data_IF_229316854612
#
_entry.id   IF_229316854612
#
_cell.length_a   1.000
_cell.length_b   1.000
_cell.length_c   1.000
_cell.angle_alpha   90.00
_cell.angle_beta   90.00
_cell.angle_gamma   90.00
#
_symmetry.space_group_name_H-M   'P 1'
#
loop_
_entity.id
_entity.type
_entity.pdbx_description
1 polymer ?
#
# COMPACT_ATOMS: atom_id res chain seq x y z
N UNK A 1 21.00 20.76 -4.69
CA UNK A 1 21.25 19.71 -5.27
C UNK A 1 19.85 19.28 -5.66
N UNK A 2 18.50 18.71 -6.25
CA UNK A 2 17.43 18.45 -6.84
C UNK A 2 17.74 17.34 -5.65
N UNK A 3 16.52 16.88 -5.04
CA UNK A 3 16.38 15.88 -4.09
C UNK A 3 15.08 15.74 -4.33
N UNK A 4 14.33 14.00 -4.37
CA UNK A 4 13.29 13.70 -4.36
C UNK A 4 13.23 12.64 -3.15
N UNK A 5 12.10 13.01 -2.40
CA UNK A 5 11.66 12.22 -0.73
C UNK A 5 10.40 11.67 -1.04
N UNK A 6 10.03 10.09 -0.82
CA UNK A 6 9.00 9.36 -0.98
C UNK A 6 8.83 8.76 -0.06
N UNK A 7 7.54 8.47 0.64
CA UNK A 7 6.90 8.08 1.46
C UNK A 7 5.50 7.98 2.28
N UNK A 8 5.17 7.77 3.28
CA UNK A 8 3.91 7.47 3.35
C UNK A 8 3.11 8.88 3.95
N UNK A 9 2.07 9.22 4.30
CA UNK A 9 2.04 10.68 4.31
C UNK A 9 2.22 11.09 5.32
N UNK A 10 2.22 10.43 6.81
CA UNK A 10 2.57 10.60 7.88
C UNK A 10 3.74 10.89 8.00
N UNK A 11 4.86 10.10 7.10
CA UNK A 11 6.18 10.24 7.14
C UNK A 11 6.54 11.18 6.46
N UNK A 12 5.87 11.89 4.86
CA UNK A 12 6.28 13.15 4.85
C UNK A 12 6.03 14.51 5.33
N UNK A 13 5.00 14.20 6.40
CA UNK A 13 4.53 14.93 7.68
C UNK A 13 5.43 15.47 8.20
N UNK A 14 6.19 14.26 8.71
CA UNK A 14 7.28 14.53 9.93
C UNK A 14 8.61 14.80 8.96
N UNK A 15 8.73 14.84 7.73
CA UNK A 15 10.07 14.89 7.52
C UNK A 15 9.52 16.60 6.82
N UNK A 16 8.63 16.93 6.48
CA UNK A 16 8.40 18.50 6.66
C UNK A 16 8.52 19.42 7.62
N UNK A 17 7.86 18.31 8.86
CA UNK A 17 7.99 19.06 10.25
C UNK A 17 9.84 19.19 10.75
N UNK A 18 10.69 18.08 10.38
CA UNK A 18 11.50 18.03 10.92
C UNK A 18 12.60 18.98 9.73
N UNK A 19 12.16 19.80 8.74
CA UNK A 19 12.60 20.87 7.74
C UNK A 19 12.29 21.96 8.11
N UNK A 20 11.73 22.13 9.21
CA UNK A 20 10.84 23.30 9.03
C UNK A 20 12.30 24.51 9.25
N UNK A 21 12.15 25.84 8.77
CA UNK A 21 13.31 26.61 9.39
C UNK A 21 13.98 26.34 7.70
N UNK A 22 14.20 25.06 6.98
CA UNK A 22 15.25 24.89 6.01
C UNK A 22 14.66 25.51 4.82
N UNK A 23 15.50 25.70 3.93
CA UNK A 23 15.43 25.78 2.38
C UNK A 23 14.90 24.80 1.79
N UNK A 24 13.98 24.45 1.12
CA UNK A 24 13.35 23.28 0.26
C UNK A 24 12.90 23.81 -0.81
N UNK A 25 13.68 24.39 -1.40
CA UNK A 25 12.61 24.64 -3.36
C UNK A 25 13.48 23.35 -3.92
N UNK A 26 14.78 22.62 -3.96
CA UNK A 26 15.13 21.95 -4.58
C UNK A 26 14.65 20.41 -4.00
N UNK A 27 13.60 20.34 -2.74
CA UNK A 27 13.34 18.80 -2.55
C UNK A 27 11.37 18.86 -3.18
N UNK A 28 11.16 18.14 -3.90
CA UNK A 28 10.31 17.01 -4.60
C UNK A 28 10.00 16.11 -3.14
N UNK A 29 8.72 16.30 -2.45
CA UNK A 29 7.74 15.57 -1.49
C UNK A 29 7.09 14.93 -2.09
N UNK A 30 6.67 13.55 -2.37
CA UNK A 30 5.87 12.49 -2.85
C UNK A 30 5.46 11.72 -1.78
N UNK A 31 4.14 11.69 -1.60
CA UNK A 31 3.11 10.66 -0.74
C UNK A 31 2.91 9.58 -1.88
N UNK A 32 1.98 8.82 -0.86
CA UNK A 32 1.02 7.46 -1.66
C UNK A 32 -0.40 7.67 -0.86
N UNK A 33 -1.48 7.09 -1.69
CA UNK A 33 -2.45 6.49 -1.13
C UNK A 33 -2.08 5.25 -0.40
N UNK A 34 -2.12 5.92 0.96
CA UNK A 34 -1.84 4.63 1.71
C UNK A 34 -3.48 4.10 2.91
N UNK A 35 -3.47 2.90 2.41
CA UNK A 35 -4.17 2.33 3.38
C UNK A 35 -3.86 1.94 4.87
N UNK A 36 -2.75 1.51 5.09
CA UNK A 36 -2.23 1.71 6.74
C UNK A 36 -0.66 0.58 6.34
N UNK A 37 -0.02 0.72 7.59
CA UNK A 37 0.98 0.36 7.80
C UNK A 37 1.12 -1.37 8.89
N UNK A 38 0.93 -2.30 8.17
CA UNK A 38 1.01 -3.72 8.80
C UNK A 38 2.35 -3.83 9.79
N UNK A 39 2.02 -4.89 10.91
CA UNK A 39 2.70 -5.51 11.44
C UNK A 39 3.61 -5.68 11.08
N UNK A 40 5.61 -5.87 10.77
CA UNK A 40 5.96 -6.61 10.53
C UNK A 40 6.49 -8.13 11.66
N UNK A 41 6.07 -8.13 12.43
CA UNK A 41 5.55 -9.58 13.49
C UNK A 41 4.87 -10.41 12.36
N UNK A 42 3.68 -10.11 12.40
CA UNK A 42 2.70 -10.87 11.08
C UNK A 42 2.92 -11.25 10.09
N UNK A 43 3.90 -10.18 9.39
CA UNK A 43 4.71 -10.59 8.27
C UNK A 43 5.29 -11.33 8.43
N UNK A 44 6.51 -11.77 9.50
CA UNK A 44 7.05 -13.04 9.89
C UNK A 44 6.91 -14.21 10.46
N UNK A 45 5.68 -13.92 10.99
CA UNK A 45 4.95 -15.48 11.37
C UNK A 45 4.17 -16.22 9.77
N UNK A 46 4.10 -15.23 8.66
CA UNK A 46 3.17 -15.46 7.07
C UNK A 46 4.79 -16.24 6.81
N UNK A 47 5.76 -15.47 6.91
CA UNK A 47 6.63 -16.45 5.72
C UNK A 47 7.32 -17.28 6.54
N UNK A 48 7.15 -17.60 7.50
CA UNK A 48 7.36 -18.52 9.03
C UNK A 48 6.45 -19.94 8.63
N UNK A 49 5.61 -19.96 8.06
CA UNK A 49 4.17 -20.53 7.87
C UNK A 49 4.88 -20.68 6.36
N UNK A 50 4.85 -20.19 5.53
CA UNK A 50 5.49 -20.42 3.87
C UNK A 50 6.61 -21.72 4.44
N UNK A 51 7.82 -20.95 4.75
CA UNK A 51 8.89 -21.80 5.00
C UNK A 51 8.48 -22.93 5.51
N UNK A 52 7.90 -22.90 6.95
CA UNK A 52 7.00 -24.72 7.36
C UNK A 52 6.54 -25.25 6.34
N UNK A 53 5.45 -24.59 5.66
CA UNK A 53 4.43 -25.86 4.58
C UNK A 53 5.42 -26.22 3.27
N UNK A 54 6.22 -25.60 3.22
CA UNK A 54 6.82 -25.70 1.98
C UNK A 54 8.70 -26.67 2.09
N UNK A 55 9.09 -26.43 3.50
CA UNK A 55 9.92 -27.22 3.89
C UNK A 55 11.46 -26.47 3.66
N UNK A 56 11.32 -25.51 3.09
CA UNK A 56 12.56 -25.04 2.82
C UNK A 56 12.58 -23.30 2.93
N UNK A 57 13.80 -22.26 2.89
CA UNK A 57 13.84 -21.06 3.23
C UNK A 57 13.40 -20.32 2.28
N UNK A 58 13.08 -19.15 2.22
CA UNK A 58 12.75 -18.12 1.36
C UNK A 58 13.81 -17.28 1.40
N UNK A 59 13.95 -17.33 -0.19
CA UNK A 59 14.90 -16.45 -0.90
C UNK A 59 14.56 -15.20 -1.64
N UNK A 60 13.20 -15.06 -1.94
CA UNK A 60 12.69 -14.02 -2.52
C UNK A 60 11.29 -13.84 -2.07
N UNK A 61 10.70 -12.64 -1.99
CA UNK A 61 9.25 -12.45 -1.62
C UNK A 61 8.76 -11.25 -2.86
N UNK A 62 7.51 -11.12 -3.09
CA UNK A 62 6.96 -9.91 -3.71
C UNK A 62 5.42 -10.17 -3.20
N UNK A 63 5.12 -8.42 -2.05
CA UNK A 63 3.69 -9.07 -1.68
C UNK A 63 2.91 -8.46 -2.70
N UNK A 64 3.06 -7.88 -3.58
CA UNK A 64 2.17 -6.79 -4.55
C UNK A 64 3.13 -7.84 -5.87
N UNK A 65 2.97 -8.98 -6.33
CA UNK A 65 3.30 -9.06 -7.59
C UNK A 65 2.13 -9.20 -8.53
N UNK A 66 2.27 -8.85 -9.90
CA UNK A 66 1.40 -8.49 -10.81
C UNK A 66 2.15 -9.60 -11.93
N UNK A 67 2.54 -10.51 -12.08
CA UNK A 67 2.74 -11.40 -13.04
C UNK A 67 2.07 -12.45 -13.58
N UNK A 68 0.48 -12.30 -12.52
CA UNK A 68 -1.09 -12.86 -12.99
C UNK A 68 -1.85 -11.70 -12.90
N UNK A 69 -1.55 -10.49 -13.43
CA UNK A 69 -2.21 -9.64 -13.60
C UNK A 69 -2.05 -8.57 -12.61
N UNK A 70 -2.64 -7.09 -12.44
CA UNK A 70 -2.62 -6.35 -11.23
C UNK A 70 -3.54 -6.58 -10.23
N UNK A 71 -4.73 -6.86 -10.52
CA UNK A 71 -6.27 -7.14 -10.07
C UNK A 71 -5.92 -8.34 -9.41
N UNK A 72 -4.87 -9.44 -9.52
CA UNK A 72 -4.81 -10.60 -8.84
C UNK A 72 -4.18 -10.28 -7.31
N UNK A 73 -3.67 -8.92 -7.24
CA UNK A 73 -3.03 -8.66 -5.69
C UNK A 73 -2.02 -10.12 -5.18
N UNK A 74 -0.98 -10.61 -5.99
CA UNK A 74 -0.80 -11.77 -5.82
C UNK A 74 0.60 -11.65 -4.54
N UNK A 75 0.45 -12.67 -3.93
CA UNK A 75 1.42 -12.87 -3.13
C UNK A 75 2.80 -13.41 -3.61
N UNK A 76 4.15 -13.22 -3.91
CA UNK A 76 4.86 -14.48 -4.42
C UNK A 76 5.98 -14.61 -3.62
N UNK A 77 6.41 -15.93 -3.30
CA UNK A 77 7.63 -16.18 -2.63
C UNK A 77 8.28 -17.23 -3.39
N UNK A 78 9.49 -17.37 -3.16
CA UNK A 78 10.49 -18.43 -3.88
C UNK A 78 11.81 -19.18 -2.93
N UNK A 79 12.03 -20.04 -2.82
CA UNK A 79 12.71 -21.17 -1.78
C UNK A 79 13.60 -21.74 -2.09
N UNK A 80 14.44 -22.13 -1.79
CA UNK A 80 15.98 -22.50 -1.92
C UNK A 80 15.50 -23.58 -2.42
N UNK A 81 15.01 -24.53 -1.95
CA UNK A 81 14.59 -26.01 -2.80
C UNK A 81 14.22 -25.76 -4.43
N UNK A 82 13.57 -24.37 -5.10
CA UNK A 82 13.56 -23.94 -6.49
C UNK A 82 12.34 -23.64 -6.32
N UNK A 83 11.03 -24.47 -5.71
CA UNK A 83 9.59 -24.17 -5.38
C UNK A 83 9.03 -22.74 -5.43
N UNK A 84 8.07 -22.33 -5.47
CA UNK A 84 7.61 -20.83 -5.90
C UNK A 84 5.98 -21.05 -5.10
N UNK A 85 5.74 -20.20 -4.16
CA UNK A 85 4.48 -19.94 -4.05
C UNK A 85 3.78 -18.20 -4.39
N UNK A 86 2.43 -18.98 -5.18
CA UNK A 86 1.53 -17.58 -5.81
C UNK A 86 0.40 -17.82 -4.79
N UNK A 87 0.02 -16.86 -3.78
CA UNK A 87 -1.42 -16.60 -3.60
C UNK A 87 -1.96 -15.39 -3.41
N UNK A 88 -3.24 -15.53 -4.27
CA UNK A 88 -4.05 -14.64 -4.82
C UNK A 88 -4.74 -14.02 -3.39
N UNK A 89 -5.19 -12.68 -3.42
CA UNK A 89 -5.20 -11.46 -2.33
C UNK A 89 -6.70 -12.18 -1.95
N UNK A 90 -7.26 -13.27 -2.41
CA UNK A 90 -8.55 -14.04 -1.95
C UNK A 90 -8.12 -15.72 -1.04
N UNK A 91 -6.67 -15.72 -1.30
CA UNK A 91 -5.76 -17.36 -0.95
C UNK A 91 -5.30 -16.70 0.07
N UNK A 92 -4.24 -16.00 0.06
CA UNK A 92 -2.80 -15.59 0.20
C UNK A 92 -3.34 -15.18 2.30
N UNK A 93 -3.45 -15.76 3.00
CA UNK A 93 -3.34 -15.28 4.34
C UNK A 93 -2.91 -14.16 5.01
N UNK A 94 -2.09 -13.45 4.59
CA UNK A 94 -1.89 -11.95 5.02
C UNK A 94 -1.96 -11.07 4.14
N UNK A 95 -2.17 -11.08 2.59
CA UNK A 95 -3.04 -10.21 2.21
C UNK A 95 -4.39 -10.02 2.28
N UNK A 96 -5.45 -11.06 2.41
CA UNK A 96 -6.36 -11.29 2.75
C UNK A 96 -6.89 -10.45 4.28
N UNK A 97 -6.07 -10.78 5.05
CA UNK A 97 -6.02 -10.26 6.52
C UNK A 97 -6.11 -8.62 6.69
N UNK A 98 -5.03 -8.60 5.62
CA UNK A 98 -4.79 -6.81 5.43
C UNK A 98 -5.99 -6.10 4.50
N UNK A 99 -6.46 -6.82 4.23
CA UNK A 99 -7.40 -6.00 2.80
C UNK A 99 -9.05 -7.05 3.65
N UNK A 100 -9.43 -7.60 3.96
CA UNK A 100 -10.53 -7.87 4.88
C UNK A 100 -10.62 -7.04 6.04
N UNK A 101 -9.42 -7.24 7.28
CA UNK A 101 -9.74 -6.94 8.30
C UNK A 101 -8.91 -5.33 8.94
N UNK A 102 -7.65 -6.14 7.92
CA UNK A 102 -6.77 -4.69 8.63
C UNK A 102 -6.09 -4.68 10.23
N UNK A 103 -6.63 -5.93 10.70
CA UNK A 103 -6.75 -5.88 12.48
C UNK A 103 -4.86 -5.94 12.81
N UNK A 104 -3.75 -6.56 11.84
CA UNK A 104 -2.73 -6.05 12.41
C UNK A 104 -1.79 -5.02 11.67
N UNK A 105 -2.70 -3.85 11.54
CA UNK A 105 -2.66 -2.49 10.99
C UNK A 105 -2.25 -1.57 12.28
N UNK A 106 -0.86 -0.45 11.98
CA UNK A 106 -0.65 0.26 13.34
C UNK A 106 -1.90 0.91 13.99
N UNK A 107 -2.03 1.00 15.34
CA UNK A 107 -3.18 1.66 15.46
C UNK A 107 -3.76 3.07 15.29
N UNK A 108 -2.53 3.74 15.20
CA UNK A 108 -2.90 4.89 14.62
C UNK A 108 -3.19 5.25 13.34
N UNK A 109 -3.56 4.14 12.35
CA UNK A 109 -3.89 3.82 10.95
C UNK A 109 -5.24 3.78 11.34
N UNK A 110 -6.18 3.89 12.20
CA UNK A 110 -7.73 3.66 12.41
C UNK A 110 -8.22 4.98 12.83
N UNK A 111 -7.34 5.52 12.88
CA UNK A 111 -7.59 7.23 13.51
C UNK A 111 -6.44 8.24 12.51
N UNK A 112 -6.08 7.71 11.35
CA UNK A 112 -4.89 8.58 10.52
C UNK A 112 -5.41 9.83 10.75
N UNK A 113 -4.39 11.31 11.22
CA UNK A 113 -4.75 12.60 10.95
C UNK A 113 -4.33 12.79 9.48
N UNK A 114 -4.02 12.01 8.52
CA UNK A 114 -3.57 12.74 7.16
C UNK A 114 -3.80 12.15 5.87
N UNK A 115 -5.54 11.62 6.69
CA UNK A 115 -6.43 11.47 5.27
C UNK A 115 -7.57 12.51 4.92
N UNK A 116 -6.85 13.38 3.88
CA UNK A 116 -7.36 14.18 3.36
C UNK A 116 -7.15 14.49 1.98
N UNK A 117 -7.76 15.42 1.50
CA UNK A 117 -7.66 15.87 -0.01
C UNK A 117 -6.51 16.81 -0.10
N UNK A 118 -6.02 17.54 1.21
CA UNK A 118 -5.06 18.15 1.09
C UNK A 118 -4.08 17.61 1.54
N UNK A 119 -2.59 17.15 0.84
CA UNK A 119 -1.81 16.64 1.85
C UNK A 119 -0.64 17.06 1.58
N UNK A 120 0.44 16.81 2.67
CA UNK A 120 1.42 17.64 2.66
C UNK A 120 2.87 17.33 2.08
N UNK A 121 2.31 16.68 1.02
CA UNK A 121 3.46 16.32 -0.60
C UNK A 121 3.16 17.42 -1.26
N UNK A 122 4.07 17.35 -2.25
CA UNK A 122 3.61 18.19 -3.75
C UNK A 122 3.25 16.97 -4.65
N UNK A 123 3.73 15.92 -4.38
CA UNK A 123 3.22 14.85 -5.50
C UNK A 123 2.49 14.06 -4.72
N UNK A 124 0.73 13.42 -4.47
CA UNK A 124 0.32 12.01 -3.74
C UNK A 124 0.23 11.10 -5.60
N UNK A 125 1.00 9.65 -5.16
CA UNK A 125 0.91 8.89 -6.27
C UNK A 125 -0.05 7.37 -5.58
N UNK A 126 -0.94 6.88 -6.92
CA UNK A 126 -1.73 5.68 -6.08
C UNK A 126 -1.90 4.53 -7.21
N UNK A 127 -2.64 3.57 -6.82
CA UNK A 127 -3.09 2.67 -7.75
C UNK A 127 -4.30 3.10 -7.97
N UNK A 128 -4.94 3.45 -9.14
CA UNK A 128 -6.20 3.83 -9.72
C UNK A 128 -6.77 3.00 -10.15
N UNK A 129 -7.62 2.27 -8.93
CA UNK A 129 -8.88 1.37 -8.36
C UNK A 129 -9.81 2.12 -9.61
N UNK A 130 -10.78 1.46 -10.09
CA UNK A 130 -11.41 1.76 -10.68
C UNK A 130 -11.06 2.74 -12.17
N UNK A 131 -10.24 2.40 -12.75
CA UNK A 131 -9.52 2.91 -14.39
C UNK A 131 -10.37 2.73 -15.50
N UNK A 132 -11.05 1.43 -15.48
CA UNK A 132 -11.48 0.60 -15.93
C UNK A 132 -13.44 1.65 -16.52
N UNK A 133 -13.52 1.75 -15.81
CA UNK A 133 -14.42 2.68 -15.97
C UNK A 133 -14.66 4.51 -16.26
N UNK A 134 -13.29 5.02 -15.89
CA UNK A 134 -12.89 6.45 -16.18
C UNK A 134 -11.89 6.67 -17.32
N UNK A 135 -11.48 5.67 -17.44
CA UNK A 135 -9.98 5.87 -18.63
C UNK A 135 -9.77 4.56 -19.18
N UNK A 136 -10.90 4.01 -19.76
CA UNK A 136 -10.22 2.51 -20.54
C UNK A 136 -9.38 2.44 -21.38
N UNK A 137 -8.90 3.05 -22.35
CA UNK A 137 -7.85 3.40 -22.68
C UNK A 137 -6.90 3.05 -21.93
N UNK A 138 -6.57 3.55 -21.23
CA UNK A 138 -5.58 3.04 -19.91
C UNK A 138 -5.20 2.13 -19.39
N UNK A 139 -6.10 0.96 -19.56
CA UNK A 139 -6.38 -0.37 -18.35
C UNK A 139 -5.90 -1.50 -19.11
N UNK A 140 -4.65 -1.73 -18.94
CA UNK A 140 -4.06 -2.54 -19.72
C UNK A 140 -3.30 -3.99 -18.47
N UNK A 141 -4.18 -4.13 -17.37
CA UNK A 141 -4.40 -4.86 -16.73
C UNK A 141 -2.21 -4.85 -15.72
N UNK A 142 -1.84 -3.74 -16.01
CA UNK A 142 -0.63 -3.43 -15.21
C UNK A 142 -0.25 -2.86 -14.23
N UNK A 143 -1.79 -2.00 -14.41
CA UNK A 143 -2.01 -1.51 -13.06
C UNK A 143 -1.50 0.05 -13.43
N UNK A 144 -3.01 1.00 -13.60
CA UNK A 144 -2.35 2.69 -13.93
C UNK A 144 -1.84 3.07 -12.85
N UNK A 145 -1.19 4.36 -12.67
CA UNK A 145 -0.50 5.07 -11.53
C UNK A 145 -1.78 6.14 -11.65
N UNK A 146 -2.40 6.42 -10.40
CA UNK A 146 -3.19 8.08 -10.00
C UNK A 146 -2.06 8.84 -9.55
N UNK A 147 -1.75 9.79 -10.44
CA UNK A 147 -1.34 11.17 -9.70
C UNK A 147 -2.13 12.68 -9.50
N UNK A 148 -2.03 13.06 -8.24
CA UNK A 148 -2.42 14.02 -7.54
C UNK A 148 -1.86 15.00 -7.68
N UNK A 149 -1.48 16.19 -8.57
CA UNK A 149 -0.66 17.18 -8.17
C UNK A 149 -0.91 18.25 -6.78
N UNK A 150 -0.45 18.04 -5.76
CA UNK A 150 -1.21 19.25 -4.64
C UNK A 150 -0.49 20.34 -4.47
N UNK A 151 0.81 20.36 -5.28
CA UNK A 151 1.37 21.87 -5.08
C UNK A 151 1.77 22.53 -6.94
N UNK A 152 1.85 23.99 -6.64
CA UNK A 152 2.49 24.05 -8.05
C UNK A 152 3.95 23.29 -8.58
N UNK A 153 4.61 23.66 -7.10
CA UNK A 153 5.70 22.64 -7.71
C UNK A 153 5.76 21.24 -8.22
N UNK A 154 4.95 20.84 -6.85
CA UNK A 154 4.14 19.49 -8.03
C UNK A 154 3.99 19.02 -9.55
N UNK A 155 3.12 20.42 -9.89
CA UNK A 155 2.33 20.56 -11.25
C UNK A 155 3.73 20.98 -11.97
N UNK A 156 5.11 21.74 -12.29
CA UNK A 156 5.82 21.68 -12.71
C UNK A 156 6.88 20.43 -12.81
N UNK A 157 7.08 19.69 -11.76
CA UNK A 157 7.55 18.89 -11.28
C UNK A 157 7.09 18.00 -12.83
N UNK A 158 5.96 17.77 -12.76
CA UNK A 158 4.54 16.85 -13.39
C UNK A 158 4.92 17.26 -14.83
N UNK A 159 4.74 18.36 -15.47
CA UNK A 159 4.85 19.05 -16.87
C UNK A 159 6.23 18.30 -17.14
N UNK A 160 7.62 18.65 -16.70
CA UNK A 160 9.03 18.30 -16.62
C UNK A 160 8.47 16.94 -17.22
N UNK A 161 8.20 15.92 -17.05
CA UNK A 161 7.87 14.48 -17.09
C UNK A 161 6.44 14.02 -18.12
N UNK A 162 5.80 14.57 -18.45
CA UNK A 162 4.39 14.07 -18.97
C UNK A 162 4.62 13.82 -20.18
N UNK A 163 5.29 14.39 -21.11
CA UNK A 163 5.84 13.58 -21.84
C UNK A 163 6.28 12.25 -22.68
N UNK A 164 7.33 11.93 -21.46
CA UNK A 164 7.03 10.91 -21.32
C UNK A 164 6.29 9.86 -21.10
N UNK A 165 5.29 9.64 -20.36
CA UNK A 165 4.02 8.92 -20.18
C UNK A 165 2.48 9.31 -20.97
N UNK A 166 2.02 8.23 -20.77
CA UNK A 166 0.77 7.85 -21.09
C UNK A 166 -0.45 8.51 -20.39
N UNK A 167 -0.59 9.65 -20.03
CA UNK A 167 -1.73 10.20 -19.20
C UNK A 167 -3.28 10.85 -19.55
N UNK A 168 -4.44 10.51 -18.72
CA UNK A 168 -5.31 11.43 -19.08
C UNK A 168 -5.63 12.06 -17.75
N UNK A 169 -6.39 13.53 -17.95
CA UNK A 169 -7.02 14.27 -16.69
C UNK A 169 -8.26 13.90 -16.37
N UNK A 170 -8.43 13.59 -15.41
CA UNK A 170 -9.84 12.92 -14.85
C UNK A 170 -10.13 14.05 -13.59
N UNK A 171 -11.37 13.92 -13.11
CA UNK A 171 -12.30 14.32 -12.26
C UNK A 171 -11.87 13.54 -10.70
N UNK A 172 -11.34 14.93 -9.80
CA UNK A 172 -11.34 14.34 -8.08
C UNK A 172 -12.46 13.25 -7.72
N UNK A 173 -13.50 13.58 -8.31
CA UNK A 173 -14.55 12.72 -7.38
C UNK A 173 -14.76 11.38 -8.30
N UNK A 174 -14.42 11.23 -9.63
CA UNK A 174 -14.42 10.29 -10.24
C UNK A 174 -12.76 8.94 -9.37
N UNK A 175 -11.92 9.82 -8.90
CA UNK A 175 -11.13 9.45 -8.29
C UNK A 175 -11.07 8.34 -7.20
N UNK A 176 -12.46 8.95 -6.38
CA UNK A 176 -12.63 8.82 -4.83
C UNK A 176 -14.01 7.41 -4.80
N UNK A 177 -14.41 7.69 -5.81
CA UNK A 177 -15.17 6.21 -6.05
C UNK A 177 -14.60 5.09 -5.29
N UNK A 178 -13.51 4.66 -5.75
CA UNK A 178 -12.88 2.97 -5.66
C UNK A 178 -11.26 3.86 -4.96
N UNK A 179 -11.15 4.57 -4.56
CA UNK A 179 -10.27 5.24 -3.82
C UNK A 179 -10.24 5.70 -2.63
N UNK A 180 -10.89 5.34 -1.52
CA UNK A 180 -11.93 5.80 -0.38
C UNK A 180 -10.73 6.02 0.53
N UNK A 181 -9.90 5.11 0.44
CA UNK A 181 -8.56 5.69 1.36
C UNK A 181 -7.61 6.82 1.35
N UNK A 182 -8.04 7.85 0.46
CA UNK A 182 -7.30 8.85 -0.27
C UNK A 182 -8.23 9.60 1.50
N UNK A 183 -9.51 9.95 1.65
CA UNK A 183 -9.56 10.48 2.70
C UNK A 183 -10.44 9.66 3.78
N UNK A 184 -10.28 8.43 4.06
CA UNK A 184 -11.11 7.39 4.96
C UNK A 184 -9.85 6.41 5.90
N UNK A 185 -9.85 6.71 7.19
CA UNK A 185 -8.76 5.97 7.67
C UNK A 185 -9.58 4.14 7.75
N UNK A 186 -8.86 3.60 7.48
CA UNK A 186 -8.95 1.68 8.39
C UNK A 186 -10.18 1.98 9.44
N UNK A 187 -11.21 1.31 8.83
CA UNK A 187 -12.20 0.75 10.14
C UNK A 187 -11.75 0.46 11.32
N UNK A 188 -11.77 0.64 12.44
CA UNK A 188 -11.51 -0.33 13.33
C UNK A 188 -11.96 -1.78 13.22
N UNK A 189 -10.83 -2.83 13.67
CA UNK A 189 -11.35 -4.16 13.51
C UNK A 189 -12.47 -4.53 14.78
N UNK A 190 -13.50 -5.49 14.12
CA UNK A 190 -14.43 -5.66 14.73
C UNK A 190 -14.49 -6.79 16.42
N UNK A 191 -13.47 -7.54 16.28
CA UNK A 191 -12.49 -7.97 16.85
C UNK A 191 -11.33 -7.58 17.75
N UNK A 192 -11.67 -7.86 19.00
CA UNK A 192 -10.19 -7.59 19.87
C UNK A 192 -8.92 -7.52 19.36
N UNK A 193 -7.85 -6.30 19.16
CA UNK A 193 -6.91 -6.56 18.48
C UNK A 193 -5.56 -6.92 19.45
N UNK A 194 -6.01 -7.29 20.80
CA UNK A 194 -5.11 -7.96 21.75
C UNK A 194 -5.19 -9.56 22.18
N UNK A 195 -6.44 -9.75 21.75
CA UNK A 195 -6.60 -11.29 21.68
C UNK A 195 -6.21 -11.68 20.16
N UNK A 196 -6.30 -10.90 19.23
CA UNK A 196 -5.46 -11.33 17.78
C UNK A 196 -3.48 -11.37 17.94
N UNK A 197 -3.28 -10.65 18.84
CA UNK A 197 -1.94 -10.80 19.18
C UNK A 197 -0.91 -11.81 19.89
N UNK A 198 -2.17 -11.90 20.93
CA UNK A 198 -1.56 -12.98 21.63
C UNK A 198 -1.93 -14.53 21.20
N UNK A 199 -2.98 -14.32 20.33
CA UNK A 199 -3.04 -15.97 19.39
C UNK A 199 -1.98 -16.16 18.23
N UNK A 200 -1.47 -14.86 17.85
CA UNK A 200 -0.16 -14.54 16.94
C UNK A 200 1.21 -15.00 17.53
N UNK A 201 1.11 -14.73 19.22
CA UNK A 201 2.12 -15.31 19.48
C UNK A 201 2.07 -16.70 20.01
N UNK A 202 1.40 -17.15 20.36
CA UNK A 202 1.01 -18.49 20.93
C UNK A 202 0.85 -19.74 19.39
N UNK A 203 -0.18 -19.47 18.46
CA UNK A 203 -0.24 -20.16 17.66
C UNK A 203 0.26 -19.89 15.94
N UNK A 204 0.00 -21.25 14.97
CA UNK A 204 0.38 -20.98 13.69
C UNK A 204 -0.32 -20.02 13.34
N UNK A 205 0.02 -19.13 12.36
CA UNK A 205 -0.38 -18.32 11.23
C UNK A 205 -1.49 -18.60 10.88
N UNK A 206 -1.69 -20.27 10.32
CA UNK A 206 -3.16 -20.24 9.72
C UNK A 206 -4.39 -20.46 10.29
N UNK A 207 -3.84 -21.08 11.80
CA UNK A 207 -4.56 -21.05 12.47
C UNK A 207 -5.28 -19.79 12.78
N UNK A 208 -4.38 -18.83 12.84
CA UNK A 208 -4.92 -17.50 13.14
C UNK A 208 -5.76 -16.49 12.19
N UNK A 209 -5.12 -16.89 11.14
CA UNK A 209 -6.22 -16.11 9.90
C UNK A 209 -7.17 -17.30 9.80
N UNK A 210 -7.05 -18.19 9.87
CA UNK A 210 -8.52 -19.21 10.19
C UNK A 210 -9.59 -18.72 11.09
N UNK A 211 -9.41 -17.96 11.92
CA UNK A 211 -9.91 -17.58 13.28
C UNK A 211 -10.20 -16.13 12.77
N UNK A 212 -9.61 -15.23 12.39
CA UNK A 212 -9.65 -13.47 12.40
C UNK A 212 -10.26 -12.97 11.19
N UNK A 213 -9.82 -13.84 9.96
CA UNK A 213 -10.44 -13.58 8.59
C UNK A 213 -9.99 -14.84 7.68
N UNK A 214 -11.74 -15.57 8.19
CA UNK A 214 -11.64 -16.74 7.30
C UNK A 214 -12.19 -16.81 6.09
#
# INVERSE_FOLDING_TARGET
KKVLACGSPCQMAALRLYLDGVDTADLIVCDYVCRGINSPKVFRKHLDSLEKKYGSKITYVKAKNKELGWRELTFKAKFENGKSYYGTGTVDNFTRGYLRSGIFCRPSCYECNYKSAQHNSDITLGDFWGIESVAPELDDDKGASLLICNTEKGLAFFNAVREQCLWKKVLFAEVLEKNHHLLHSLKHPAVSRDAFFNDVDDLPFDQVAAKYFP
#
